data_IF_293697023998
#
_entry.id   IF_293697023998
#
_cell.length_a   1.000
_cell.length_b   1.000
_cell.length_c   1.000
_cell.angle_alpha   90.00
_cell.angle_beta   90.00
_cell.angle_gamma   90.00
#
_symmetry.space_group_name_H-M   'P 1'
#
loop_
_entity.id
_entity.type
_entity.pdbx_description
1 polymer ?
#
# COMPACT_ATOMS: atom_id res chain seq x y z
N UNK A 1 -12.06 -14.41 26.93
CA UNK A 1 -12.30 -14.56 26.43
C UNK A 1 -11.78 -14.36 25.47
N UNK A 2 -11.53 -14.51 25.44
CA UNK A 2 -11.42 -13.68 25.34
C UNK A 2 -11.59 -13.76 23.82
N UNK A 3 -11.11 -12.81 23.95
CA UNK A 3 -11.47 -12.53 22.50
C UNK A 3 -10.70 -13.62 21.75
N UNK A 4 -11.41 -14.02 20.96
CA UNK A 4 -10.29 -14.84 20.35
C UNK A 4 -10.82 -14.62 18.63
N UNK A 5 -10.62 -13.20 18.62
CA UNK A 5 -10.45 -12.38 17.22
C UNK A 5 -8.97 -13.07 16.65
N UNK A 6 -9.00 -12.88 15.30
CA UNK A 6 -7.95 -12.69 14.93
C UNK A 6 -6.48 -12.59 15.20
N UNK A 7 -6.39 -11.62 15.98
CA UNK A 7 -5.34 -10.90 16.11
C UNK A 7 -4.71 -11.69 17.15
N UNK A 8 -5.88 -12.71 17.76
CA UNK A 8 -5.22 -13.55 18.64
C UNK A 8 -4.55 -15.11 18.09
N UNK A 9 -5.35 -15.06 16.99
CA UNK A 9 -4.93 -16.38 16.54
C UNK A 9 -3.41 -16.51 15.60
N UNK A 10 -2.21 -17.49 15.93
CA UNK A 10 -0.92 -17.23 15.54
C UNK A 10 -1.47 -17.77 13.91
N UNK A 11 -2.61 -18.20 13.21
CA UNK A 11 -2.55 -18.87 12.01
C UNK A 11 -3.19 -17.84 11.43
N UNK A 12 -3.78 -16.56 11.71
CA UNK A 12 -4.62 -15.58 10.91
C UNK A 12 -4.00 -14.46 11.81
N UNK A 13 -2.88 -13.96 11.35
CA UNK A 13 -2.34 -12.79 12.15
C UNK A 13 -2.63 -11.53 11.28
N UNK A 14 -3.07 -10.32 12.24
CA UNK A 14 -2.98 -9.17 11.18
C UNK A 14 -1.58 -8.68 11.16
N UNK A 15 -1.48 -8.82 10.11
CA UNK A 15 0.32 -8.43 10.35
C UNK A 15 1.16 -8.15 8.89
N UNK A 16 0.05 -8.05 7.98
CA UNK A 16 -0.07 -7.19 7.16
C UNK A 16 -0.76 -5.85 6.40
N UNK A 17 -0.36 -4.91 5.79
CA UNK A 17 -0.68 -3.42 5.76
C UNK A 17 -1.10 -3.30 3.87
N UNK A 18 -1.82 -2.34 3.75
CA UNK A 18 -1.94 -2.19 2.20
C UNK A 18 -1.47 -0.40 2.26
N UNK A 19 -1.07 0.33 1.44
CA UNK A 19 -0.63 1.59 1.70
C UNK A 19 -0.71 2.17 0.49
N UNK A 20 -0.53 3.45 0.21
CA UNK A 20 -0.65 4.16 -1.06
C UNK A 20 0.49 5.06 -1.11
N UNK A 21 1.39 5.48 -2.20
CA UNK A 21 2.40 6.55 -2.19
C UNK A 21 2.36 7.54 -3.28
N UNK A 22 2.11 9.14 -3.16
CA UNK A 22 2.00 9.55 -4.01
C UNK A 22 3.30 9.57 -4.86
N UNK A 23 3.18 9.61 -6.00
CA UNK A 23 3.84 10.00 -7.09
C UNK A 23 4.42 10.99 -7.79
N UNK A 24 5.54 11.82 -7.89
CA UNK A 24 5.22 13.14 -8.53
C UNK A 24 5.70 13.25 -10.04
N UNK A 25 5.14 13.62 -11.24
CA UNK A 25 5.11 13.43 -12.97
C UNK A 25 5.93 11.96 -12.83
N UNK A 26 5.36 10.68 -13.00
CA UNK A 26 6.06 9.51 -13.12
C UNK A 26 6.45 9.35 -14.29
N UNK A 27 5.19 9.94 -15.64
CA UNK A 27 5.34 9.82 -16.94
C UNK A 27 5.93 11.42 -17.65
N UNK A 28 6.07 12.18 -16.85
CA UNK A 28 7.10 13.15 -17.20
C UNK A 28 6.09 14.37 -17.93
N UNK A 29 5.02 14.47 -17.95
CA UNK A 29 3.19 15.17 -18.41
C UNK A 29 2.81 15.77 -17.17
N UNK A 30 3.41 15.85 -15.75
CA UNK A 30 3.29 17.17 -15.48
C UNK A 30 2.04 16.59 -14.35
N UNK A 31 1.56 15.29 -14.50
CA UNK A 31 0.48 14.54 -13.32
C UNK A 31 0.97 13.78 -12.64
N UNK A 32 0.43 13.62 -11.35
CA UNK A 32 0.27 13.28 -9.94
C UNK A 32 -0.05 12.07 -10.87
N UNK A 33 0.20 10.58 -9.62
CA UNK A 33 -0.08 9.45 -9.45
C UNK A 33 0.23 9.35 -8.14
N UNK A 34 -0.58 7.75 -8.17
CA UNK A 34 0.12 6.82 -7.20
C UNK A 34 0.47 5.17 -7.13
N UNK A 35 0.71 5.22 -6.34
CA UNK A 35 1.15 3.47 -5.83
C UNK A 35 0.39 2.80 -4.96
N UNK A 36 -0.32 1.66 -5.27
CA UNK A 36 -0.59 1.16 -4.24
C UNK A 36 -0.16 -0.48 -4.25
N UNK A 37 0.77 -0.43 -2.64
CA UNK A 37 0.63 -2.00 -2.36
C UNK A 37 0.54 -2.53 -1.57
N UNK A 38 1.37 -3.58 -1.11
CA UNK A 38 0.86 -4.23 0.84
C UNK A 38 2.00 -4.50 1.04
N UNK A 39 2.13 -4.87 2.42
CA UNK A 39 3.46 -5.21 3.06
C UNK A 39 3.42 -5.97 4.17
N UNK A 40 4.22 -6.85 4.86
CA UNK A 40 4.14 -7.70 6.13
C UNK A 40 5.07 -6.58 6.80
N UNK A 41 5.56 -5.53 6.32
CA UNK A 41 6.08 -4.33 7.50
C UNK A 41 5.13 -3.22 8.01
N UNK A 42 5.85 -2.52 8.18
CA UNK A 42 4.45 -1.07 8.22
C UNK A 42 4.60 -0.39 7.46
N UNK A 43 3.66 0.88 6.78
CA UNK A 43 3.69 1.34 5.53
C UNK A 43 5.15 2.05 5.08
N UNK A 44 5.35 3.03 6.56
CA UNK A 44 6.19 3.46 6.80
C UNK A 44 7.63 2.79 6.11
N UNK A 45 8.30 1.61 6.82
CA UNK A 45 9.49 0.78 6.70
C UNK A 45 9.38 0.00 5.16
N UNK A 46 8.64 -0.39 4.61
CA UNK A 46 8.52 -0.60 3.13
C UNK A 46 8.59 0.50 2.22
N UNK A 47 8.25 1.85 2.81
CA UNK A 47 7.99 3.32 1.89
C UNK A 47 10.05 3.40 1.81
N UNK A 48 10.31 3.27 3.13
CA UNK A 48 11.87 3.69 3.42
C UNK A 48 12.76 2.46 2.24
N UNK A 49 12.38 1.35 2.71
CA UNK A 49 13.10 0.27 1.41
C UNK A 49 13.07 0.59 0.31
N UNK A 50 11.50 1.15 -0.38
CA UNK A 50 11.49 1.22 -1.69
C UNK A 50 12.52 2.29 -2.07
N UNK A 51 12.79 3.53 -1.21
CA UNK A 51 13.73 4.85 -1.48
C UNK A 51 14.73 4.44 -1.85
N UNK A 52 15.16 3.58 -0.54
CA UNK A 52 16.29 3.01 -0.16
C UNK A 52 17.02 1.94 -1.85
N UNK A 53 15.82 1.48 -2.28
CA UNK A 53 16.14 0.26 -3.45
C UNK A 53 16.41 -0.87 -2.80
N UNK A 54 15.32 -1.03 -2.04
CA UNK A 54 15.49 -2.60 -1.32
C UNK A 54 14.28 -3.42 -2.17
N UNK A 55 14.44 -4.58 -2.91
CA UNK A 55 13.23 -5.21 -3.72
C UNK A 55 11.94 -3.95 -4.16
N UNK A 56 12.45 -2.69 -4.73
CA UNK A 56 11.93 -1.37 -4.47
C UNK A 56 11.13 -1.63 -5.80
N UNK A 57 9.77 -1.35 -6.32
CA UNK A 57 9.49 -0.84 -6.90
C UNK A 57 9.80 0.42 -7.98
N UNK A 58 10.29 0.65 -8.86
CA UNK A 58 11.25 1.41 -9.50
C UNK A 58 10.24 2.52 -9.70
N UNK A 59 9.10 2.58 -9.66
CA UNK A 59 8.78 3.87 -9.79
C UNK A 59 8.58 4.67 -8.51
N UNK A 60 7.94 3.98 -7.93
CA UNK A 60 8.56 4.48 -6.36
C UNK A 60 9.57 4.92 -5.78
N UNK A 61 10.74 4.33 -6.07
CA UNK A 61 11.87 4.58 -6.06
C UNK A 61 12.46 6.01 -6.81
N UNK A 62 12.27 6.01 -7.94
CA UNK A 62 12.41 7.15 -8.94
C UNK A 62 11.36 8.24 -8.10
N UNK A 63 9.90 8.08 -8.19
CA UNK A 63 8.76 9.17 -8.20
C UNK A 63 8.34 8.96 -6.78
N UNK A 64 8.19 8.56 -6.00
CA UNK A 64 7.93 8.22 -4.68
C UNK A 64 8.17 9.84 -3.50
N UNK A 65 7.18 10.58 -3.14
CA UNK A 65 7.73 11.56 -2.78
C UNK A 65 6.88 11.74 -0.88
N UNK A 66 5.46 10.49 -1.08
CA UNK A 66 5.39 10.43 0.51
C UNK A 66 4.30 9.15 0.26
N UNK A 67 4.27 8.98 1.82
CA UNK A 67 2.84 8.11 2.07
C UNK A 67 1.56 9.16 2.25
N UNK A 68 0.67 8.18 1.73
CA UNK A 68 -0.88 8.95 1.51
C UNK A 68 -1.72 8.36 3.04
N UNK A 69 -1.38 8.04 4.18
CA UNK A 69 -2.59 7.60 5.07
C UNK A 69 -3.60 7.77 4.99
N UNK A 70 -4.35 8.84 4.78
CA UNK A 70 -5.48 8.90 5.20
C UNK A 70 -6.38 8.20 4.02
N UNK A 71 -5.64 7.81 2.80
CA UNK A 71 -6.51 6.74 2.00
C UNK A 71 -6.59 4.82 2.44
N UNK A 72 -5.97 4.95 3.51
CA UNK A 72 -5.52 3.44 4.02
C UNK A 72 -5.44 3.01 5.59
N UNK A 73 -5.14 4.01 5.98
CA UNK A 73 -4.44 3.50 7.48
C UNK A 73 -5.47 2.96 7.77
N UNK A 74 -6.92 3.53 8.10
CA UNK A 74 -8.28 2.80 8.77
C UNK A 74 -7.90 1.09 8.08
N UNK A 75 -7.69 0.94 6.98
CA UNK A 75 -8.41 -0.38 6.90
C UNK A 75 -7.45 -1.67 7.58
N UNK A 76 -5.79 -0.89 7.98
CA UNK A 76 -4.60 -1.82 8.68
C UNK A 76 -4.65 -1.96 10.15
N UNK A 77 -3.97 -3.14 10.68
CA UNK A 77 -3.76 -3.97 9.84
C UNK A 77 -4.54 -5.15 9.56
N UNK A 78 -4.16 -6.21 8.81
CA UNK A 78 -5.17 -7.40 7.97
C UNK A 78 -3.96 -8.59 8.14
N UNK A 79 -4.87 -9.84 7.64
CA UNK A 79 -4.38 -10.75 7.34
C UNK A 79 -3.97 -10.89 6.20
N UNK A 80 -2.98 -11.76 5.77
CA UNK A 80 -2.03 -11.57 4.07
C UNK A 80 -3.21 -11.80 3.18
N UNK A 81 -4.24 -12.45 2.89
CA UNK A 81 -5.20 -13.20 2.45
C UNK A 81 -6.54 -11.65 2.00
N UNK A 82 -6.47 -11.00 2.89
CA UNK A 82 -7.30 -10.08 3.07
C UNK A 82 -6.59 -8.40 2.23
N UNK A 83 -4.89 -8.65 2.56
CA UNK A 83 -4.54 -7.44 2.38
C UNK A 83 -4.23 -7.48 0.67
N UNK A 84 -4.14 -8.93 0.38
CA UNK A 84 -4.11 -9.40 -1.11
C UNK A 84 -4.84 -8.80 -2.06
N UNK A 85 -6.37 -9.10 -1.09
CA UNK A 85 -7.86 -8.70 -2.43
C UNK A 85 -8.23 -6.98 -1.73
N UNK A 86 -7.34 -6.49 -0.55
CA UNK A 86 -7.66 -5.10 -0.82
C UNK A 86 -6.55 -4.27 -1.36
N UNK A 87 -5.69 -4.39 -2.06
CA UNK A 87 -4.72 -3.85 -2.08
C UNK A 87 -5.49 -3.92 -3.82
N UNK A 88 -5.69 -4.92 -4.42
CA UNK A 88 -6.66 -4.80 -5.90
C UNK A 88 -7.64 -3.70 -5.58
N UNK A 89 -8.70 -3.69 -4.97
CA UNK A 89 -10.22 -3.07 -4.48
C UNK A 89 -9.79 -1.58 -3.99
N UNK A 90 -8.42 -1.11 -3.64
CA UNK A 90 -7.98 0.05 -2.92
C UNK A 90 -7.80 0.73 -4.67
N UNK A 91 -6.95 -0.06 -5.64
CA UNK A 91 -5.99 0.50 -6.84
C UNK A 91 -7.39 0.72 -7.85
N UNK A 92 -8.24 -0.45 -7.70
CA UNK A 92 -9.18 0.18 -8.46
C UNK A 92 -10.33 1.29 -8.10
N UNK A 93 -10.34 0.99 -6.92
CA UNK A 93 -11.20 2.21 -6.79
C UNK A 93 -10.51 3.61 -6.69
N UNK A 94 -9.26 4.00 -6.65
CA UNK A 94 -8.57 5.07 -6.85
C UNK A 94 -8.52 5.45 -8.44
N UNK A 95 -8.63 4.05 -9.68
CA UNK A 95 -8.96 4.59 -10.61
C UNK A 95 -10.42 4.93 -10.90
N UNK A 96 -10.80 4.62 -10.90
CA UNK A 96 -12.77 4.53 -10.34
C UNK A 96 -12.93 5.99 -10.35
N UNK A 97 -12.09 6.67 -9.55
CA UNK A 97 -11.91 7.96 -9.41
C UNK A 97 -11.06 9.19 -10.23
N UNK A 98 -10.68 8.83 -11.14
CA UNK A 98 -10.06 9.26 -12.14
C UNK A 98 -8.68 9.02 -11.64
N UNK A 99 -7.72 8.70 -10.96
CA UNK A 99 -6.73 8.82 -10.84
C UNK A 99 -5.55 7.47 -11.35
N UNK A 100 -4.10 8.38 -12.07
CA UNK A 100 -3.56 7.40 -12.34
C UNK A 100 -2.79 6.69 -11.07
N UNK A 101 -3.22 4.89 -11.28
CA UNK A 101 -2.45 4.26 -10.34
C UNK A 101 -1.56 3.55 -11.04
N UNK A 102 -0.52 2.91 -10.46
CA UNK A 102 0.37 1.86 -10.49
C UNK A 102 0.43 1.07 -9.86
N UNK A 103 0.63 -0.14 -9.25
CA UNK A 103 0.46 -1.32 -8.48
C UNK A 103 -0.88 -1.70 -8.54
N UNK A 104 -1.34 -2.16 -7.42
CA UNK A 104 -2.75 -2.51 -7.07
C UNK A 104 -2.92 -4.06 -7.68
N UNK A 105 -2.22 -5.35 -7.61
CA UNK A 105 -2.12 -6.26 -8.68
C UNK A 105 -2.38 -7.82 -7.39
#
# INVERSE_FOLDING_TARGET
>A
MGRLGTADNPFVADHHSVYVVYLKDPKGDGRAAYYVGMTGLTPEERFLNHKAGLKAARVVKKHGVRLVPKLYAHLNPMPYQKAVMMEVALAESLRKRGYVVYGGH
#
